data_IF_666598760575
#
_entry.id   IF_666598760575
#
_cell.length_a   1.000
_cell.length_b   1.000
_cell.length_c   1.000
_cell.angle_alpha   90.00
_cell.angle_beta   90.00
_cell.angle_gamma   90.00
#
_symmetry.space_group_name_H-M   'P 1'
#
loop_
_entity.id
_entity.type
_entity.pdbx_description
1 polymer ?
#
# COMPACT_ATOMS: atom_id res chain seq x y z
N UNK A 1 6.67 21.80 11.40
CA UNK A 1 6.73 21.57 9.65
C UNK A 1 5.58 21.96 9.08
N UNK A 2 5.35 22.50 8.23
CA UNK A 2 3.87 23.20 7.35
C UNK A 2 3.40 22.07 6.42
N UNK A 3 4.45 20.37 6.68
CA UNK A 3 3.58 19.63 6.02
C UNK A 3 2.31 19.27 5.82
N UNK A 4 1.38 19.28 6.48
CA UNK A 4 -0.32 18.93 6.80
C UNK A 4 -0.83 19.81 5.55
N UNK A 5 -0.77 21.20 5.86
CA UNK A 5 -1.49 22.11 4.46
C UNK A 5 -1.16 22.57 2.88
N UNK A 6 0.26 21.87 2.98
CA UNK A 6 1.10 22.04 1.49
C UNK A 6 0.70 20.69 1.23
N UNK A 7 0.95 20.02 1.57
CA UNK A 7 0.74 18.28 1.37
C UNK A 7 -0.45 18.15 0.87
N UNK A 8 -1.40 19.03 1.43
CA UNK A 8 -3.03 18.66 1.24
C UNK A 8 -3.30 19.15 -0.14
N UNK A 9 -2.89 20.19 -0.55
CA UNK A 9 -2.70 21.12 -2.05
C UNK A 9 -2.41 20.46 -3.45
N UNK A 10 -1.08 20.01 -3.40
CA UNK A 10 -0.13 19.38 -4.32
C UNK A 10 -0.94 18.27 -4.74
N UNK A 11 -1.08 16.97 -3.06
CA UNK A 11 -1.79 16.01 -3.29
C UNK A 11 -2.64 15.55 -4.03
N UNK A 12 -3.53 16.77 -3.70
CA UNK A 12 -5.42 16.72 -4.29
C UNK A 12 -5.18 17.02 -5.58
N UNK A 13 -4.16 17.94 -6.26
CA UNK A 13 -3.84 18.55 -7.59
C UNK A 13 -3.61 17.01 -8.15
N UNK A 14 -2.47 16.61 -8.05
CA UNK A 14 -1.72 15.35 -8.67
C UNK A 14 -3.52 14.21 -8.49
N UNK A 15 -4.19 14.23 -7.70
CA UNK A 15 -5.22 13.46 -8.11
C UNK A 15 -6.32 14.06 -8.71
N UNK A 16 -6.82 15.04 -8.73
CA UNK A 16 -7.78 15.89 -9.86
C UNK A 16 -7.36 15.56 -11.33
N UNK A 17 -5.91 15.45 -11.53
CA UNK A 17 -5.41 15.40 -13.28
C UNK A 17 -5.09 14.48 -13.66
N UNK A 18 -5.56 13.19 -12.64
CA UNK A 18 -6.24 12.04 -12.69
C UNK A 18 -7.29 11.70 -12.60
N UNK A 19 -8.12 11.81 -13.62
CA UNK A 19 -9.70 11.74 -13.52
C UNK A 19 -10.26 10.39 -12.98
N UNK A 20 -8.98 9.25 -13.88
CA UNK A 20 -9.38 8.11 -14.23
C UNK A 20 -9.47 7.23 -12.72
N UNK A 21 -8.32 7.93 -11.95
CA UNK A 21 -8.48 7.17 -10.29
C UNK A 21 -9.89 7.79 -9.34
N UNK A 22 -10.55 8.59 -9.52
CA UNK A 22 -11.99 9.18 -9.31
C UNK A 22 -12.82 8.55 -9.69
N UNK A 23 -12.32 7.89 -11.50
CA UNK A 23 -13.85 7.32 -12.19
C UNK A 23 -13.88 5.77 -11.56
N UNK A 24 -12.64 5.00 -11.29
CA UNK A 24 -12.20 3.42 -10.95
C UNK A 24 -12.37 3.94 -9.44
N UNK A 25 -13.00 4.33 -8.27
CA UNK A 25 -13.32 4.88 -7.78
C UNK A 25 -14.86 4.93 -7.19
N UNK A 26 -15.12 5.68 -8.01
CA UNK A 26 -16.87 5.82 -8.19
C UNK A 26 -17.36 4.39 -8.69
N UNK A 27 -16.77 3.90 -9.83
CA UNK A 27 -17.33 2.54 -10.24
C UNK A 27 -17.47 1.65 -9.10
N UNK A 28 -16.51 1.51 -8.19
CA UNK A 28 -16.81 0.65 -6.90
C UNK A 28 -17.17 0.98 -6.25
N UNK A 29 -17.85 2.49 -5.83
CA UNK A 29 -18.95 3.16 -4.75
C UNK A 29 -20.21 2.73 -5.36
N UNK A 30 -20.41 2.85 -6.61
CA UNK A 30 -21.73 2.55 -7.22
C UNK A 30 -22.09 0.73 -6.96
N UNK A 31 -21.00 0.46 -6.81
CA UNK A 31 -21.24 -1.54 -6.52
C UNK A 31 -21.60 -1.72 -4.72
N UNK A 32 -21.46 -0.70 -4.33
CA UNK A 32 -21.23 -0.77 -2.74
C UNK A 32 -19.94 -1.20 -1.92
N UNK A 33 -18.65 -0.85 -3.24
CA UNK A 33 -17.65 -1.56 -2.57
C UNK A 33 -16.80 -0.26 -2.08
N UNK A 34 -15.77 -0.52 -1.32
CA UNK A 34 -14.40 0.46 -0.84
C UNK A 34 -13.65 0.39 -1.94
N UNK A 35 -13.10 1.47 -2.29
CA UNK A 35 -11.58 1.30 -3.11
C UNK A 35 -10.74 2.64 -2.94
N UNK A 36 -9.33 2.03 -2.03
CA UNK A 36 -8.69 2.94 -1.44
C UNK A 36 -7.55 2.50 -2.34
N UNK A 37 -6.93 4.17 -2.88
CA UNK A 37 -5.53 4.28 -3.11
C UNK A 37 -4.29 4.06 -2.39
N UNK A 38 -3.63 2.95 -2.54
CA UNK A 38 -2.41 2.75 -1.42
C UNK A 38 -1.49 2.25 -1.54
N UNK A 39 -0.48 1.85 -0.30
CA UNK A 39 1.26 2.06 -0.92
C UNK A 39 2.12 2.98 -1.67
N UNK A 40 2.88 2.52 -2.63
CA UNK A 40 4.27 3.31 -3.12
C UNK A 40 3.40 4.57 -3.64
N UNK A 41 2.06 4.49 -4.87
CA UNK A 41 1.51 5.39 -5.33
C UNK A 41 1.29 6.79 -4.45
N UNK A 42 0.48 6.50 -3.09
CA UNK A 42 0.54 7.58 -2.39
C UNK A 42 1.54 7.95 -1.56
N UNK A 43 2.36 7.26 -1.09
CA UNK A 43 3.64 7.58 -0.41
C UNK A 43 4.41 8.64 -1.65
N UNK A 44 4.39 8.43 -3.35
CA UNK A 44 4.98 8.84 -3.35
C UNK A 44 4.65 10.51 -4.45
N UNK A 45 3.47 10.35 -4.51
CA UNK A 45 2.39 11.47 -3.95
C UNK A 45 2.73 12.60 -3.66
N UNK A 46 2.70 11.92 -1.89
CA UNK A 46 3.13 13.05 -1.01
C UNK A 46 4.64 13.43 -0.80
N UNK A 47 5.58 12.57 -1.52
CA UNK A 47 6.80 12.92 -1.72
C UNK A 47 6.96 13.94 -3.16
N UNK A 48 6.05 14.40 -3.92
CA UNK A 48 5.78 15.17 -4.85
C UNK A 48 6.83 14.29 -6.13
N UNK A 49 6.57 13.28 -6.10
CA UNK A 49 6.94 11.78 -7.05
C UNK A 49 6.32 11.35 -7.84
N UNK A 50 6.70 11.45 -9.22
CA UNK A 50 5.77 11.15 -10.14
C UNK A 50 5.50 9.19 -10.57
N UNK A 51 3.96 8.91 -10.53
CA UNK A 51 4.23 7.19 -10.95
C UNK A 51 2.92 6.81 -11.92
N UNK A 52 3.43 5.99 -12.21
CA UNK A 52 1.80 5.62 -13.13
C UNK A 52 1.78 4.24 -12.78
N UNK A 53 2.04 3.59 -11.53
CA UNK A 53 1.82 2.45 -11.38
C UNK A 53 0.76 2.69 -9.81
N UNK A 54 -0.01 1.92 -9.78
CA UNK A 54 -1.19 2.10 -8.20
C UNK A 54 -1.42 0.98 -8.08
N UNK A 55 -1.65 0.80 -6.78
CA UNK A 55 -1.89 -0.02 -5.86
C UNK A 55 -3.16 0.68 -5.22
N UNK A 56 -4.09 -0.65 -5.37
CA UNK A 56 -5.56 -0.14 -4.96
C UNK A 56 -5.53 -1.42 -3.21
N UNK A 57 -6.29 -1.31 -2.62
CA UNK A 57 -7.05 -1.63 -1.47
C UNK A 57 -8.58 -2.09 -1.17
N UNK A 58 -9.56 -3.06 -1.56
CA UNK A 58 -10.94 -3.58 -1.70
C UNK A 58 -11.37 -4.18 -0.89
N UNK A 59 -12.80 -4.05 -0.19
CA UNK A 59 -13.48 -4.77 0.67
C UNK A 59 -14.28 -5.63 -0.39
N UNK A 60 -14.39 -5.90 -1.98
CA UNK A 60 -14.65 -6.42 -2.79
C UNK A 60 -13.72 -8.11 -2.52
N UNK A 61 -14.45 -8.86 -2.95
CA UNK A 61 -13.25 -10.21 -3.30
C UNK A 61 -13.07 -10.31 -4.98
N UNK A 62 -12.49 -11.56 -5.44
CA UNK A 62 -12.02 -11.22 -6.46
C UNK A 62 -12.86 -11.40 -7.60
N UNK A 63 -13.67 -12.02 -7.28
CA UNK A 63 -14.88 -12.20 -8.38
C UNK A 63 -15.90 -10.79 -9.02
N UNK A 64 -16.00 -10.21 -7.36
CA UNK A 64 -17.05 -8.95 -7.41
C UNK A 64 -15.56 -7.86 -8.21
N UNK A 65 -14.79 -7.91 -7.94
CA UNK A 65 -13.53 -6.85 -8.65
C UNK A 65 -13.46 -7.20 -10.11
N UNK A 66 -13.53 -8.55 -10.35
CA UNK A 66 -13.51 -8.67 -12.15
C UNK A 66 -15.40 -8.44 -13.29
N UNK A 67 -16.42 -8.58 -11.99
CA UNK A 67 -17.47 -8.00 -12.24
C UNK A 67 -17.53 -6.36 -12.75
N UNK A 68 -16.91 -5.74 -11.81
CA UNK A 68 -17.21 -4.37 -11.55
C UNK A 68 -16.25 -3.87 -11.99
N UNK A 69 -15.16 -4.11 -12.87
CA UNK A 69 -14.18 -3.93 -14.07
C UNK A 69 -14.87 -4.14 -15.33
N UNK A 70 -15.43 -5.38 -15.73
CA UNK A 70 -15.83 -5.46 -16.83
C UNK A 70 -16.99 -4.51 -16.89
N UNK A 71 -17.75 -3.80 -16.03
CA UNK A 71 -19.39 -3.28 -16.29
C UNK A 71 -18.60 -1.87 -16.46
N UNK A 72 -17.17 -1.56 -16.19
CA UNK A 72 -16.89 -0.33 -16.47
C UNK A 72 -15.90 -0.23 -17.80
N UNK A 73 -16.00 -1.24 -18.40
CA UNK A 73 -15.12 -1.71 -19.80
C UNK A 73 -13.68 -1.27 -19.36
N UNK A 74 -13.00 -1.89 -18.26
CA UNK A 74 -11.73 -1.73 -17.83
C UNK A 74 -11.51 -3.30 -18.44
N UNK A 75 -10.34 -3.18 -19.21
CA UNK A 75 -9.46 -4.49 -19.41
C UNK A 75 -8.79 -4.67 -18.14
N UNK A 76 -9.13 -6.17 -17.57
CA UNK A 76 -8.11 -7.11 -16.65
C UNK A 76 -7.97 -7.86 -17.30
N UNK A 77 -6.45 -8.31 -16.41
CA UNK A 77 -5.70 -9.48 -16.59
C UNK A 77 -5.77 -9.66 -15.05
N UNK A 78 -5.75 -11.47 -14.82
CA UNK A 78 -5.41 -12.13 -14.07
C UNK A 78 -4.41 -12.44 -13.34
N UNK A 79 -3.62 -11.37 -12.55
CA UNK A 79 -2.39 -11.43 -12.26
C UNK A 79 -2.24 -11.98 -10.73
N UNK A 80 -1.80 -13.30 -9.87
CA UNK A 80 -1.59 -13.78 -8.65
C UNK A 80 -3.16 -13.54 -8.22
N UNK A 81 -4.10 -14.22 -9.19
CA UNK A 81 -5.12 -14.82 -8.23
C UNK A 81 -5.33 -15.57 -6.63
N UNK A 82 -4.18 -16.48 -6.95
CA UNK A 82 -3.80 -17.40 -5.38
C UNK A 82 -3.55 -16.21 -4.53
N UNK A 83 -3.22 -14.90 -4.60
CA UNK A 83 -2.95 -13.73 -3.89
C UNK A 83 -4.39 -12.74 -3.94
N UNK A 84 -5.69 -13.05 -4.40
CA UNK A 84 -6.50 -12.06 -4.44
C UNK A 84 -6.08 -10.46 -5.17
N UNK A 85 -5.49 -10.48 -6.40
CA UNK A 85 -4.93 -8.98 -7.41
C UNK A 85 -5.40 -9.46 -8.15
N UNK A 86 -5.75 -8.56 -9.08
CA UNK A 86 -6.48 -8.33 -10.20
C UNK A 86 -5.68 -6.81 -10.59
N UNK A 87 -5.04 -6.95 -11.72
CA UNK A 87 -4.42 -6.06 -12.71
C UNK A 87 -5.36 -5.19 -13.63
N UNK A 88 -5.29 -4.37 -13.68
CA UNK A 88 -6.01 -3.81 -14.87
C UNK A 88 -4.98 -2.64 -15.43
N UNK A 89 -5.19 -2.00 -16.73
CA UNK A 89 -4.19 -1.02 -17.40
C UNK A 89 -5.51 -0.36 -17.96
N UNK A 90 -5.30 1.20 -17.91
CA UNK A 90 -6.11 2.39 -18.76
C UNK A 90 -4.67 3.25 -19.13
N UNK A 91 -4.87 3.31 -20.60
CA UNK A 91 -3.23 3.79 -21.11
C UNK A 91 -1.81 3.35 -21.00
N UNK A 92 -1.30 3.95 -20.51
CA UNK A 92 -0.22 4.08 -20.00
C UNK A 92 0.31 3.44 -18.13
N UNK A 93 -0.96 3.52 -17.48
CA UNK A 93 -1.28 3.10 -16.27
C UNK A 93 -1.19 1.67 -15.97
N UNK A 94 -0.66 1.24 -14.76
CA UNK A 94 -0.85 0.12 -14.18
C UNK A 94 -1.53 0.18 -13.05
N UNK A 95 -2.91 -0.63 -12.90
CA UNK A 95 -3.22 -0.74 -11.49
C UNK A 95 -3.39 -1.92 -11.10
N UNK A 96 -3.28 -1.92 -9.88
CA UNK A 96 -3.40 -3.48 -8.80
C UNK A 96 -3.85 -3.36 -8.33
N UNK A 97 -5.49 -4.21 -8.25
CA UNK A 97 -6.87 -4.15 -7.19
C UNK A 97 -6.77 -5.64 -6.49
N UNK A 98 -6.63 -5.16 -4.92
CA UNK A 98 -6.88 -6.24 -4.11
C UNK A 98 -7.12 -6.49 -3.03
N UNK A 99 -8.22 -7.25 -2.58
CA UNK A 99 -8.84 -7.80 -1.75
C UNK A 99 -8.05 -7.49 -0.59
N UNK A 100 -9.39 -6.63 1.05
CA UNK A 100 -8.48 -6.55 1.84
C UNK A 100 -7.98 -7.84 2.67
N UNK A 101 -6.55 -8.44 2.68
CA UNK A 101 -6.22 -9.66 2.96
C UNK A 101 -5.71 -9.49 4.81
N UNK A 102 -5.09 -10.14 5.51
CA UNK A 102 -4.57 -10.39 6.32
C UNK A 102 -3.59 -11.52 5.98
N UNK A 103 -2.48 -11.58 6.43
CA UNK A 103 -1.27 -12.44 6.25
C UNK A 103 -1.06 -12.75 7.52
N UNK A 104 -1.00 -14.09 8.07
CA UNK A 104 -0.71 -15.34 8.74
C UNK A 104 0.90 -16.48 8.28
N UNK A 105 1.42 -16.27 8.55
CA UNK A 105 3.32 -16.69 8.46
C UNK A 105 3.01 -18.22 9.09
N UNK A 106 3.53 -19.17 8.61
CA UNK A 106 3.60 -20.43 9.16
C UNK A 106 5.12 -20.25 9.34
N UNK A 107 5.54 -20.88 10.63
CA UNK A 107 6.80 -21.24 11.13
C UNK A 107 7.56 -21.58 10.27
N UNK A 108 8.99 -20.94 9.77
CA UNK A 108 9.81 -21.46 9.17
C UNK A 108 9.60 -21.34 7.50
N UNK A 109 8.16 -20.46 7.40
CA UNK A 109 8.05 -20.11 5.99
C UNK A 109 7.33 -18.86 5.57
N UNK A 110 8.25 -18.22 4.96
CA UNK A 110 8.40 -16.70 4.13
C UNK A 110 7.17 -16.72 3.45
N UNK A 111 6.28 -17.31 2.94
CA UNK A 111 5.25 -17.65 2.41
C UNK A 111 4.07 -17.54 3.23
N UNK A 112 3.72 -16.59 3.41
CA UNK A 112 2.05 -16.22 4.49
C UNK A 112 1.21 -17.25 3.69
N UNK A 113 0.42 -17.69 4.41
CA UNK A 113 -1.27 -18.66 4.16
C UNK A 113 -1.95 -16.92 4.04
N UNK A 114 -2.48 -16.23 3.10
CA UNK A 114 -3.03 -15.20 2.70
C UNK A 114 -4.62 -15.47 3.12
N UNK A 115 -5.16 -14.93 4.03
CA UNK A 115 -6.75 -14.72 4.53
C UNK A 115 -7.32 -13.34 4.23
N UNK A 116 -8.16 -13.83 3.74
CA UNK A 116 -9.15 -12.25 3.77
C UNK A 116 -9.19 -11.59 5.10
N UNK A 117 -9.01 -10.61 4.93
CA UNK A 117 -9.07 -8.96 5.89
C UNK A 117 -10.38 -8.47 6.20
N UNK A 118 -11.00 -8.44 6.88
CA UNK A 118 -12.37 -7.59 7.37
C UNK A 118 -12.39 -6.38 7.34
N UNK A 119 -11.19 -5.61 7.26
CA UNK A 119 -11.04 -4.23 7.33
C UNK A 119 -10.01 -3.45 6.36
N UNK A 120 -9.70 -2.38 6.24
CA UNK A 120 -8.70 -1.66 5.97
C UNK A 120 -7.72 -1.09 6.70
N UNK A 121 -7.94 -1.21 7.82
CA UNK A 121 -6.71 -1.54 9.02
C UNK A 121 -5.82 -2.73 9.00
N UNK A 122 -6.95 -4.00 9.12
CA UNK A 122 -5.87 -4.93 8.72
C UNK A 122 -4.87 -5.19 7.89
N UNK A 123 -5.82 -4.83 6.57
CA UNK A 123 -4.75 -4.51 5.29
C UNK A 123 -3.44 -4.07 5.30
N UNK A 124 -3.55 -2.70 6.14
CA UNK A 124 -2.77 -1.66 6.51
C UNK A 124 -1.76 -1.88 7.15
N UNK A 125 -1.88 -2.60 8.28
CA UNK A 125 -1.44 -3.37 8.87
C UNK A 125 -0.03 -4.21 8.95
N UNK A 126 -0.45 -5.16 7.88
CA UNK A 126 0.27 -6.40 7.68
C UNK A 126 1.63 -5.98 6.48
N UNK A 127 1.91 -4.34 6.09
CA UNK A 127 2.66 -3.90 4.99
C UNK A 127 3.93 -3.31 5.40
N UNK A 128 5.31 -3.61 5.16
CA UNK A 128 6.44 -3.24 5.49
C UNK A 128 7.02 -2.44 6.56
N UNK A 129 6.21 -0.80 5.70
CA UNK A 129 6.37 0.45 6.15
C UNK A 129 5.38 1.05 6.41
N UNK A 130 5.02 1.81 7.25
CA UNK A 130 4.41 3.06 7.42
C UNK A 130 4.23 3.74 6.80
N UNK A 131 4.95 4.35 5.98
CA UNK A 131 5.16 5.05 4.82
C UNK A 131 4.79 4.62 3.44
N UNK A 132 4.06 2.66 3.66
CA UNK A 132 3.51 2.09 2.75
C UNK A 132 2.20 2.09 3.24
N UNK A 133 1.49 2.55 4.05
CA UNK A 133 0.40 1.65 5.09
C UNK A 133 -0.43 3.02 5.52
N UNK A 134 -0.42 3.97 4.08
CA UNK A 134 -1.20 5.09 4.08
C UNK A 134 -1.96 4.59 2.98
N UNK A 135 -3.39 4.92 3.14
CA UNK A 135 -4.78 5.17 2.45
C UNK A 135 -5.08 6.52 2.02
N UNK A 136 -5.95 6.32 0.49
CA UNK A 136 -6.24 7.45 0.01
C UNK A 136 -7.42 6.98 -0.47
N UNK A 137 -8.71 8.07 -0.44
CA UNK A 137 -9.96 7.93 -0.75
C UNK A 137 -9.68 8.93 -2.38
N UNK A 138 -9.67 8.77 -3.33
CA UNK A 138 -9.98 9.42 -4.71
C UNK A 138 -11.36 9.91 -4.86
N UNK A 139 -12.49 9.67 -4.33
CA UNK A 139 -13.78 9.94 -4.35
C UNK A 139 -13.96 10.86 -3.60
N UNK A 140 -13.58 10.65 -2.18
CA UNK A 140 -14.13 11.52 -0.95
C UNK A 140 -12.72 12.38 -0.74
N UNK A 141 -11.58 12.44 -0.59
CA UNK A 141 -10.58 13.00 -0.27
C UNK A 141 -10.25 12.86 0.71
N UNK A 142 -10.77 11.18 1.68
CA UNK A 142 -10.53 10.78 2.57
C UNK A 142 -9.05 9.87 2.31
N UNK A 143 -7.95 10.48 3.92
CA UNK A 143 -6.93 9.77 4.17
C UNK A 143 -7.26 9.26 5.05
N UNK A 144 -6.51 7.98 5.12
CA UNK A 144 -6.32 7.24 6.60
C UNK A 144 -4.85 6.96 6.58
N UNK A 145 -4.26 7.08 8.21
CA UNK A 145 -3.09 6.77 8.15
C UNK A 145 -2.65 6.49 9.54
N UNK A 146 -3.28 5.02 10.22
CA UNK A 146 -3.42 4.52 11.44
C UNK A 146 -1.98 4.77 12.16
N UNK A 147 -0.92 4.33 11.42
CA UNK A 147 0.75 4.16 11.81
C UNK A 147 1.26 5.69 11.70
N UNK A 148 0.79 6.64 11.02
CA UNK A 148 1.64 7.60 11.13
C UNK A 148 2.66 8.06 10.48
N UNK A 149 2.42 7.05 9.43
CA UNK A 149 3.46 7.26 7.82
C UNK A 149 3.62 8.88 7.22
N UNK A 150 2.69 9.47 7.46
CA UNK A 150 2.73 11.01 7.02
C UNK A 150 3.79 11.78 7.49
N UNK A 151 3.65 11.34 8.96
CA UNK A 151 5.43 11.65 10.06
C UNK A 151 6.33 11.34 9.82
N UNK A 152 6.56 10.19 9.37
CA UNK A 152 7.78 9.43 9.33
C UNK A 152 7.94 9.50 7.69
N UNK A 153 7.26 10.07 6.90
CA UNK A 153 7.73 10.82 5.88
C UNK A 153 8.16 12.35 6.02
N UNK A 154 7.25 12.88 6.21
CA UNK A 154 8.23 13.79 6.76
C UNK A 154 9.07 14.09 7.82
N UNK A 155 9.85 13.72 8.96
CA UNK A 155 11.00 13.72 9.63
C UNK A 155 12.02 12.55 9.31
N UNK A 156 11.47 12.10 7.77
CA UNK A 156 12.97 10.90 7.00
C UNK A 156 12.98 9.56 7.94
N UNK A 157 11.86 9.39 8.56
CA UNK A 157 11.89 7.79 9.27
C UNK A 157 11.72 6.73 9.04
N UNK A 158 12.38 5.62 8.60
CA UNK A 158 11.58 4.25 8.39
C UNK A 158 10.90 3.48 9.52
N UNK A 159 9.83 3.11 9.83
CA UNK A 159 9.28 2.35 10.58
C UNK A 159 8.35 1.46 10.26
N UNK A 160 7.77 0.42 10.73
CA UNK A 160 7.03 -0.54 10.83
C UNK A 160 6.10 -0.23 11.39
N UNK A 161 4.58 -0.71 10.97
CA UNK A 161 2.80 -0.78 11.36
C UNK A 161 3.00 -1.37 12.56
N UNK A 162 3.97 -2.64 12.24
CA UNK A 162 3.67 -3.35 13.44
C UNK A 162 4.86 -3.65 14.71
N UNK A 163 5.37 -4.22 15.51
CA UNK A 163 6.98 -4.42 15.92
C UNK A 163 7.84 -4.93 14.92
N UNK A 164 8.89 -4.06 14.51
CA UNK A 164 9.80 -4.81 13.54
C UNK A 164 10.50 -5.95 13.98
N UNK A 165 10.36 -6.54 14.82
CA UNK A 165 11.40 -8.31 15.10
C UNK A 165 10.35 -8.79 14.46
N UNK A 166 8.95 -9.02 14.93
CA UNK A 166 7.63 -9.25 13.91
C UNK A 166 7.70 -8.85 12.97
N UNK A 167 7.86 -7.84 12.06
CA UNK A 167 7.76 -7.39 10.84
C UNK A 167 9.09 -8.45 9.86
N UNK A 168 10.11 -8.49 10.40
CA UNK A 168 11.65 -9.23 9.73
C UNK A 168 11.44 -10.40 9.98
N UNK A 169 10.90 -11.14 11.21
CA UNK A 169 11.10 -12.60 11.33
C UNK A 169 9.68 -13.29 10.39
N UNK A 170 8.99 -12.43 10.21
CA UNK A 170 7.38 -12.98 9.36
C UNK A 170 8.09 -12.71 7.63
N UNK A 171 8.68 -12.29 7.10
CA UNK A 171 9.57 -11.54 5.21
C UNK A 171 10.78 -11.21 5.45
N UNK A 172 12.10 -11.72 5.91
CA UNK A 172 13.24 -11.38 5.87
C UNK A 172 13.71 -10.49 5.12
N UNK A 173 13.14 -10.64 3.89
CA UNK A 173 13.23 -9.42 2.11
C UNK A 173 12.99 -8.33 2.81
N UNK A 174 12.12 -7.98 3.71
CA UNK A 174 11.24 -6.46 4.33
C UNK A 174 12.74 -6.06 4.61
N UNK A 175 13.96 -6.74 5.72
CA UNK A 175 14.87 -5.79 5.49
C UNK A 175 15.61 -5.41 4.03
N UNK A 176 16.13 -6.07 3.34
CA UNK A 176 16.59 -5.55 1.99
C UNK A 176 16.09 -4.71 1.25
N UNK A 177 14.14 -4.34 1.55
CA UNK A 177 13.79 -3.14 1.12
C UNK A 177 13.72 -1.87 1.85
N UNK A 178 13.89 -2.46 3.01
CA UNK A 178 14.62 -1.03 4.41
C UNK A 178 15.50 -0.64 3.55
N UNK A 179 17.05 -1.27 3.21
CA UNK A 179 18.30 -1.04 2.67
C UNK A 179 18.18 0.45 1.63
N UNK A 180 17.45 -0.32 0.91
CA UNK A 180 16.38 0.15 -0.67
C UNK A 180 15.85 1.38 -0.41
N UNK A 181 14.67 1.54 1.01
CA UNK A 181 14.48 2.89 1.07
C UNK A 181 15.50 3.98 1.94
N UNK A 182 16.18 3.16 2.51
CA UNK A 182 17.59 4.23 3.30
C UNK A 182 17.87 4.85 2.13
N UNK A 183 18.47 3.80 1.39
CA UNK A 183 19.47 4.47 0.43
C UNK A 183 18.76 5.36 -0.94
N UNK A 184 17.87 4.92 -0.93
CA UNK A 184 16.73 6.00 -2.26
C UNK A 184 15.96 6.86 -1.60
N UNK A 185 15.67 7.21 -0.31
CA UNK A 185 15.08 8.22 0.12
C UNK A 185 15.86 9.36 1.27
N UNK A 186 17.19 8.43 1.40
CA UNK A 186 17.87 9.61 2.64
C UNK A 186 17.14 8.91 4.15
N UNK A 187 16.68 8.59 4.16
CA UNK A 187 16.02 7.73 5.44
C UNK A 187 16.89 7.25 6.83
N UNK A 188 16.45 7.46 7.79
CA UNK A 188 17.03 6.97 8.80
C UNK A 188 16.04 5.96 9.55
N UNK A 189 16.63 5.14 10.34
CA UNK A 189 16.18 3.95 11.11
C UNK A 189 16.30 4.12 12.67
N UNK A 190 15.64 3.55 13.42
CA UNK A 190 15.49 4.11 15.25
C UNK A 190 16.69 2.53 15.29
N UNK A 191 16.89 2.90 16.65
CA UNK A 191 17.76 1.99 16.87
C UNK A 191 17.30 0.32 17.54
N UNK A 192 15.76 0.39 17.90
CA UNK A 192 15.26 -0.78 18.07
C UNK A 192 14.88 -1.45 16.29
N UNK A 193 14.51 -0.60 15.89
CA UNK A 193 14.48 -1.52 13.99
C UNK A 193 16.11 -1.82 13.54
N UNK A 194 17.02 -0.87 14.07
CA UNK A 194 18.43 -1.68 14.12
C UNK A 194 18.69 -2.99 14.29
N UNK A 195 18.61 -2.94 15.53
CA UNK A 195 18.78 -4.23 16.30
C UNK A 195 18.37 -5.03 15.99
N UNK A 196 16.41 -5.02 15.57
CA UNK A 196 15.64 -6.27 14.73
C UNK A 196 16.32 -6.89 13.70
N UNK A 197 16.75 -5.76 12.35
CA UNK A 197 17.92 -6.21 11.55
C UNK A 197 18.57 -7.11 11.90
N UNK A 198 19.58 -6.64 12.97
CA UNK A 198 20.74 -7.43 13.10
C UNK A 198 20.51 -8.99 13.78
N UNK A 199 19.57 -8.70 14.32
CA UNK A 199 18.64 -10.47 15.11
C UNK A 199 18.33 -11.16 14.00
N UNK A 200 17.71 -10.97 13.05
CA UNK A 200 17.15 -11.84 12.21
C UNK A 200 17.59 -11.18 10.34
N UNK A 201 19.08 -11.18 10.53
CA UNK A 201 20.02 -10.83 9.43
C UNK A 201 20.28 -12.56 8.48
N UNK A 202 20.27 -13.28 9.66
CA UNK A 202 21.07 -14.44 9.54
C UNK A 202 19.67 -15.55 8.44
N UNK A 203 19.00 -14.90 8.36
CA UNK A 203 17.52 -15.26 7.80
C UNK A 203 17.35 -15.10 6.44
N UNK A 204 18.08 -13.99 5.97
CA UNK A 204 18.67 -13.78 4.17
C UNK A 204 19.05 -14.31 3.20
N UNK A 205 19.87 -15.47 3.86
CA UNK A 205 20.32 -16.37 2.99
C UNK A 205 19.36 -17.46 1.83
#
# INVERSE_FOLDING_TARGET
FKLSSMVSKTFKNKIEERQFLIDLCRQFNTSGKELWLVGGAVRDFLLDIETNDYDFATDATTEEILEILSEGNYRSTEIGIDFGTIESRIEENSFHITSYRKDEYIKDSRKPRTTVATSLLEDLSRRDFTINAIAYDPLTGNMEDPFKGIKDLGSGELNTPMDSTVTFSEDPLRMLRACRFISKYQFSINQDMFKSIQKESSRIE
#
